data_IF_003549913944
#
_entry.id   IF_003549913944
#
_cell.length_a   1.000
_cell.length_b   1.000
_cell.length_c   1.000
_cell.angle_alpha   90.00
_cell.angle_beta   90.00
_cell.angle_gamma   90.00
#
_symmetry.space_group_name_H-M   'P 1'
#
loop_
_entity.id
_entity.type
_entity.pdbx_description
1 polymer ?
#
# COMPACT_ATOMS: atom_id res chain seq x y z
N UNK A 1 38.55 25.06 -11.84
CA UNK A 1 37.87 23.86 -11.54
C UNK A 1 36.48 23.69 -11.62
N UNK A 2 35.53 23.45 -12.29
CA UNK A 2 34.32 23.32 -11.84
C UNK A 2 34.06 22.12 -11.52
N UNK A 3 33.24 21.91 -10.52
CA UNK A 3 33.17 20.93 -9.34
C UNK A 3 31.79 20.84 -10.30
N UNK A 4 31.99 19.27 -11.13
CA UNK A 4 31.07 18.62 -11.37
C UNK A 4 30.09 17.12 -10.47
N UNK A 5 29.69 18.44 -9.54
CA UNK A 5 28.36 17.79 -8.36
C UNK A 5 26.95 17.26 -9.78
N UNK A 6 27.89 15.76 -10.15
CA UNK A 6 26.48 14.92 -10.41
C UNK A 6 25.09 15.49 -10.73
N UNK A 7 25.33 15.51 -12.26
CA UNK A 7 23.86 15.06 -12.74
C UNK A 7 23.62 13.56 -13.36
N UNK A 8 23.33 13.19 -11.84
CA UNK A 8 22.59 11.74 -12.02
C UNK A 8 21.57 12.62 -12.77
N UNK A 9 20.65 11.61 -13.61
CA UNK A 9 19.59 11.77 -14.06
C UNK A 9 18.15 11.37 -12.62
N UNK A 10 17.69 12.72 -13.26
CA UNK A 10 16.43 12.49 -11.67
C UNK A 10 16.21 11.26 -12.04
N UNK A 11 16.12 10.43 -11.11
CA UNK A 11 16.02 9.30 -11.05
C UNK A 11 14.03 9.08 -10.90
N UNK A 12 13.63 8.20 -11.62
CA UNK A 12 12.24 7.89 -11.35
C UNK A 12 11.22 8.50 -10.49
N UNK A 13 11.96 8.60 -8.86
CA UNK A 13 11.73 9.26 -7.77
C UNK A 13 11.09 11.25 -8.30
N UNK A 14 12.15 11.42 -9.09
CA UNK A 14 12.03 12.39 -9.08
C UNK A 14 10.75 13.72 -10.37
N UNK A 15 9.93 12.65 -11.05
CA UNK A 15 9.24 12.93 -11.76
C UNK A 15 7.61 13.38 -11.44
N UNK A 16 7.30 14.96 -11.70
CA UNK A 16 6.00 14.96 -11.38
C UNK A 16 4.92 14.27 -11.60
N UNK A 17 3.98 14.29 -10.87
CA UNK A 17 2.72 13.21 -11.28
C UNK A 17 1.61 14.35 -11.66
N UNK A 18 0.86 14.28 -12.54
CA UNK A 18 0.34 15.71 -12.93
C UNK A 18 -1.14 15.14 -12.06
N UNK A 19 -2.24 15.77 -11.07
CA UNK A 19 -3.14 15.08 -10.19
C UNK A 19 -4.33 16.11 -10.80
N UNK A 20 -4.24 16.42 -12.04
CA UNK A 20 -5.46 17.56 -11.99
C UNK A 20 -6.00 16.55 -12.99
N UNK A 21 -6.46 15.34 -13.31
CA UNK A 21 -7.42 14.44 -13.60
C UNK A 21 -8.64 14.59 -12.60
N UNK A 22 -9.94 14.63 -13.29
CA UNK A 22 -11.13 14.30 -12.49
C UNK A 22 -10.89 13.21 -11.58
N UNK A 23 -10.77 13.54 -10.93
CA UNK A 23 -10.45 12.42 -9.41
C UNK A 23 -12.00 11.91 -9.11
N UNK A 24 -11.71 10.41 -10.08
CA UNK A 24 -13.13 9.73 -9.34
C UNK A 24 -12.47 9.13 -7.91
N UNK A 25 -13.99 9.26 -7.10
CA UNK A 25 -13.61 9.02 -6.01
C UNK A 25 -13.78 7.51 -5.83
N UNK A 26 -12.73 6.64 -5.90
CA UNK A 26 -13.09 5.24 -5.40
C UNK A 26 -13.60 4.81 -4.71
N UNK A 27 -14.46 3.73 -4.43
CA UNK A 27 -15.15 3.15 -3.41
C UNK A 27 -13.88 2.87 -2.25
N UNK A 28 -14.21 3.11 -0.77
CA UNK A 28 -12.72 2.80 -0.06
C UNK A 28 -12.50 1.63 -0.88
N UNK A 29 -12.90 0.46 -0.89
CA UNK A 29 -12.19 -0.74 -1.19
C UNK A 29 -12.48 -0.82 -2.63
N UNK A 30 -11.35 -1.63 -3.57
CA UNK A 30 -11.57 -2.32 -4.86
C UNK A 30 -12.14 -3.40 -5.34
N UNK A 31 -12.19 -3.91 -6.29
CA UNK A 31 -12.95 -4.68 -6.52
C UNK A 31 -12.26 -6.34 -6.50
N UNK A 32 -10.76 -6.22 -6.60
CA UNK A 32 -9.45 -6.46 -6.49
C UNK A 32 -9.40 -7.13 -5.25
N UNK A 33 -10.05 -5.94 -4.30
CA UNK A 33 -9.69 -6.51 -2.86
C UNK A 33 -10.12 -7.39 -2.04
N UNK A 34 -9.53 -8.36 -2.06
CA UNK A 34 -10.24 -9.57 -1.79
C UNK A 34 -8.82 -10.41 -1.20
N UNK A 35 -9.48 -10.88 0.04
CA UNK A 35 -8.42 -11.91 1.10
C UNK A 35 -7.98 -13.21 0.08
N UNK A 36 -8.53 -13.16 -1.17
CA UNK A 36 -8.44 -14.17 -1.98
C UNK A 36 -6.57 -14.12 -2.49
N UNK A 37 -5.95 -15.20 -2.04
CA UNK A 37 -4.39 -14.95 -2.32
C UNK A 37 -3.72 -14.54 -1.81
N UNK A 38 -3.93 -14.00 -0.62
CA UNK A 38 -3.14 -13.27 0.35
C UNK A 38 -2.75 -14.70 1.25
N UNK A 39 -2.91 -15.83 1.21
CA UNK A 39 -2.71 -16.55 2.29
C UNK A 39 -3.72 -17.32 3.51
N UNK A 40 -4.83 -16.85 3.34
CA UNK A 40 -5.97 -16.72 3.99
C UNK A 40 -6.41 -18.00 3.76
N UNK A 41 -7.25 -18.84 4.59
CA UNK A 41 -7.82 -20.33 4.16
C UNK A 41 -9.34 -20.03 4.08
N UNK A 42 -10.05 -20.09 3.31
CA UNK A 42 -11.34 -20.03 2.89
C UNK A 42 -12.50 -21.05 4.47
N UNK A 43 -12.66 -20.20 5.44
CA UNK A 43 -13.09 -20.66 6.69
C UNK A 43 -11.83 -20.46 7.90
N UNK A 44 -11.33 -19.67 7.70
CA UNK A 44 -10.11 -19.12 8.97
C UNK A 44 -10.21 -19.54 10.26
N UNK A 45 -9.47 -20.33 10.97
CA UNK A 45 -9.67 -20.35 12.20
C UNK A 45 -9.68 -19.40 13.33
N UNK A 46 -10.25 -18.61 13.44
CA UNK A 46 -10.25 -17.38 14.54
C UNK A 46 -9.31 -17.61 15.77
N UNK A 47 -9.66 -19.09 16.31
CA UNK A 47 -9.16 -18.96 17.69
C UNK A 47 -7.54 -18.89 17.92
N UNK A 48 -6.89 -18.42 16.78
CA UNK A 48 -5.73 -18.42 16.93
C UNK A 48 -5.36 -16.65 16.78
N UNK A 49 -5.78 -15.70 16.22
CA UNK A 49 -6.59 -14.03 16.65
C UNK A 49 -6.85 -14.22 17.87
N UNK A 50 -7.52 -14.86 18.52
CA UNK A 50 -8.32 -15.00 19.96
C UNK A 50 -7.59 -15.47 21.20
N UNK A 51 -6.35 -16.12 20.67
CA UNK A 51 -5.18 -16.44 21.35
C UNK A 51 -4.71 -15.63 22.04
N UNK A 52 -4.16 -14.60 20.95
CA UNK A 52 -2.98 -13.89 20.68
C UNK A 52 -3.33 -12.39 20.93
N UNK A 53 -4.81 -12.31 21.18
CA UNK A 53 -5.65 -10.84 21.20
C UNK A 53 -4.52 -10.07 22.22
N UNK A 54 -4.09 -8.72 21.67
CA UNK A 54 -3.36 -7.84 21.87
C UNK A 54 -4.49 -7.54 23.67
N UNK A 55 -3.41 -6.59 24.28
CA UNK A 55 -4.17 -5.82 25.41
C UNK A 55 -5.15 -4.67 25.75
N UNK A 56 -4.97 -4.29 24.62
CA UNK A 56 -5.87 -3.22 23.92
C UNK A 56 -7.28 -3.40 23.46
N UNK A 57 -7.48 -4.42 22.88
CA UNK A 57 -8.84 -4.94 22.50
C UNK A 57 -9.90 -5.08 23.72
N UNK A 58 -9.91 -4.34 24.68
CA UNK A 58 -10.66 -4.51 25.50
C UNK A 58 -11.29 -3.04 25.55
#
# INVERSE_FOLDING_TARGET
MTDPAIRAPRGDDDRVVDLSDDFVVLPEQTSDDTDRGWGERPGGNDDWLLAERPPHWG
#
